data_IF_991949797920
#
_entry.id   IF_991949797920
#
_cell.length_a   1.000
_cell.length_b   1.000
_cell.length_c   1.000
_cell.angle_alpha   90.00
_cell.angle_beta   90.00
_cell.angle_gamma   90.00
#
_symmetry.space_group_name_H-M   'P 1'
#
loop_
_entity.id
_entity.type
_entity.pdbx_description
1 polymer ?
#
# COMPACT_ATOMS: atom_id res chain seq x y z
N UNK A 1 6.29 -0.39 -87.23
CA UNK A 1 4.87 -1.52 -87.34
C UNK A 1 6.00 -2.41 -87.60
N UNK A 2 5.78 -3.46 -86.80
CA UNK A 2 6.38 -5.00 -87.09
C UNK A 2 6.31 -6.17 -85.77
N UNK A 3 5.22 -6.99 -85.49
CA UNK A 3 5.06 -7.98 -84.33
C UNK A 3 6.01 -8.48 -84.05
N UNK A 4 6.37 -9.46 -83.07
CA UNK A 4 6.25 -11.08 -83.04
C UNK A 4 6.45 -11.48 -81.62
N UNK A 5 5.31 -11.87 -81.02
CA UNK A 5 5.49 -12.88 -79.96
C UNK A 5 6.77 -14.22 -79.87
N UNK A 6 6.15 -14.36 -78.40
CA UNK A 6 7.30 -15.39 -78.18
C UNK A 6 6.97 -16.20 -76.43
N UNK A 7 6.08 -17.22 -76.37
CA UNK A 7 6.07 -17.71 -75.05
C UNK A 7 7.08 -18.48 -74.90
N UNK A 8 7.12 -18.86 -73.40
CA UNK A 8 7.51 -19.91 -72.53
C UNK A 8 7.31 -20.18 -71.29
N UNK A 9 7.69 -21.08 -70.64
CA UNK A 9 6.77 -22.19 -70.04
C UNK A 9 6.42 -22.35 -68.74
N UNK A 10 4.92 -22.79 -68.75
CA UNK A 10 4.64 -23.60 -67.59
C UNK A 10 5.70 -24.66 -66.40
N UNK A 11 6.00 -24.57 -64.99
CA UNK A 11 7.02 -25.87 -64.53
C UNK A 11 5.58 -26.50 -64.55
N UNK A 12 6.63 -28.35 -64.25
CA UNK A 12 6.42 -28.97 -63.91
C UNK A 12 6.51 -29.68 -62.45
N UNK A 13 5.55 -30.36 -61.89
CA UNK A 13 5.68 -31.15 -61.10
C UNK A 13 5.17 -30.74 -59.57
N UNK A 14 3.51 -31.12 -59.52
CA UNK A 14 2.74 -31.82 -58.31
C UNK A 14 3.28 -32.59 -57.99
N UNK A 15 3.57 -32.71 -56.23
CA UNK A 15 3.52 -34.15 -55.41
C UNK A 15 4.56 -34.54 -55.16
N UNK A 16 4.79 -34.23 -53.97
CA UNK A 16 5.81 -35.61 -52.52
C UNK A 16 5.03 -34.83 -51.13
N UNK A 17 4.51 -35.83 -51.27
CA UNK A 17 4.11 -35.88 -49.59
C UNK A 17 4.77 -36.92 -48.99
N UNK A 18 4.57 -36.42 -47.55
CA UNK A 18 5.08 -36.87 -46.48
C UNK A 18 6.49 -38.21 -46.26
N UNK A 19 6.51 -37.83 -44.69
CA UNK A 19 7.54 -38.04 -43.86
C UNK A 19 8.70 -36.72 -43.56
N UNK A 20 8.92 -36.66 -42.24
CA UNK A 20 9.95 -36.55 -41.15
C UNK A 20 9.49 -35.58 -39.64
N UNK A 21 9.57 -36.49 -39.64
CA UNK A 21 9.56 -36.37 -37.95
C UNK A 21 8.92 -34.87 -37.52
N UNK A 22 7.95 -34.91 -36.49
CA UNK A 22 8.10 -34.15 -35.34
C UNK A 22 9.11 -33.60 -34.66
N UNK A 23 9.84 -32.55 -34.48
CA UNK A 23 10.51 -32.29 -33.67
C UNK A 23 9.71 -30.98 -33.10
N UNK A 24 9.09 -30.62 -31.58
CA UNK A 24 8.40 -29.92 -30.73
C UNK A 24 9.53 -28.96 -30.26
N UNK A 25 9.51 -27.77 -31.35
CA UNK A 25 10.43 -26.47 -31.27
C UNK A 25 10.13 -25.80 -29.61
N UNK A 26 10.16 -26.33 -28.74
CA UNK A 26 10.24 -25.34 -27.37
C UNK A 26 11.14 -24.11 -27.63
N UNK A 27 9.91 -22.86 -27.44
CA UNK A 27 10.29 -21.73 -27.39
C UNK A 27 11.05 -21.12 -26.37
N UNK A 28 12.34 -19.93 -26.58
CA UNK A 28 13.27 -19.84 -25.38
C UNK A 28 12.41 -19.34 -24.42
N UNK A 29 11.37 -18.38 -24.44
CA UNK A 29 10.49 -18.27 -23.34
C UNK A 29 10.02 -18.86 -22.85
N UNK A 30 9.82 -20.26 -23.03
CA UNK A 30 9.42 -21.06 -22.14
C UNK A 30 10.77 -21.99 -21.45
N UNK A 31 11.72 -21.78 -21.18
CA UNK A 31 12.92 -21.90 -20.96
C UNK A 31 12.84 -21.09 -20.00
N UNK A 32 13.17 -19.45 -20.36
CA UNK A 32 13.28 -18.83 -19.05
C UNK A 32 12.12 -18.75 -18.22
N UNK A 33 10.82 -19.34 -18.46
CA UNK A 33 10.11 -19.38 -17.70
C UNK A 33 9.91 -19.95 -16.62
N UNK A 34 9.94 -21.56 -17.18
CA UNK A 34 10.48 -22.76 -16.44
C UNK A 34 11.67 -22.63 -15.29
N UNK A 35 13.03 -21.84 -15.47
CA UNK A 35 13.54 -21.26 -15.22
C UNK A 35 13.87 -20.31 -13.84
N UNK A 36 12.88 -18.89 -14.03
CA UNK A 36 12.39 -18.60 -13.35
C UNK A 36 11.53 -19.17 -12.07
N UNK A 37 10.51 -20.09 -12.21
CA UNK A 37 9.51 -20.03 -11.74
C UNK A 37 10.56 -21.51 -11.02
N UNK A 38 11.51 -22.13 -11.32
CA UNK A 38 11.78 -23.18 -10.69
C UNK A 38 13.36 -22.22 -9.53
N UNK A 39 13.55 -21.18 -9.87
CA UNK A 39 14.20 -20.06 -9.32
C UNK A 39 13.01 -19.87 -7.48
N UNK A 40 11.86 -19.33 -8.19
CA UNK A 40 11.41 -18.89 -7.78
C UNK A 40 10.53 -19.57 -6.10
N UNK A 41 10.51 -20.79 -6.96
CA UNK A 41 10.29 -21.67 -6.15
C UNK A 41 11.09 -22.64 -5.29
N UNK A 42 12.78 -22.52 -5.88
CA UNK A 42 13.73 -22.79 -4.69
C UNK A 42 14.13 -21.79 -3.68
N UNK A 43 13.66 -20.29 -4.38
CA UNK A 43 13.93 -19.28 -2.97
C UNK A 43 13.06 -19.50 -1.87
N UNK A 44 11.53 -19.76 -2.20
CA UNK A 44 10.40 -19.99 -1.05
C UNK A 44 10.74 -21.62 -0.39
N UNK A 45 11.61 -22.37 -1.28
CA UNK A 45 11.57 -23.32 -0.38
C UNK A 45 12.57 -23.36 0.61
N UNK A 46 14.15 -22.84 -0.01
CA UNK A 46 14.89 -22.25 1.50
C UNK A 46 14.62 -21.80 2.45
N UNK A 47 13.60 -20.66 2.28
CA UNK A 47 13.26 -19.79 2.95
C UNK A 47 12.03 -20.78 4.20
N UNK A 48 11.71 -22.03 3.77
CA UNK A 48 10.90 -22.97 4.80
C UNK A 48 11.31 -23.99 5.16
N UNK A 49 12.83 -24.51 4.75
CA UNK A 49 13.53 -25.13 4.97
C UNK A 49 14.18 -24.91 6.24
N UNK A 50 14.51 -23.28 6.17
CA UNK A 50 15.15 -22.63 7.70
C UNK A 50 14.23 -22.44 8.87
N UNK A 51 12.82 -22.88 8.66
CA UNK A 51 11.96 -22.74 9.20
C UNK A 51 11.83 -24.07 10.18
N UNK A 52 11.81 -25.11 9.57
CA UNK A 52 11.81 -26.29 9.93
C UNK A 52 12.34 -27.18 10.87
N UNK A 53 13.74 -26.58 11.13
CA UNK A 53 14.90 -26.88 11.62
C UNK A 53 15.03 -26.42 12.58
N UNK A 54 14.31 -25.27 13.11
CA UNK A 54 14.04 -24.36 14.55
C UNK A 54 13.05 -24.85 15.72
N UNK A 55 12.31 -26.11 15.34
CA UNK A 55 11.24 -27.15 16.00
C UNK A 55 11.59 -28.16 16.45
N UNK A 56 12.55 -28.57 17.01
CA UNK A 56 12.45 -30.25 17.82
C UNK A 56 13.65 -30.70 18.51
N UNK A 57 13.71 -30.46 19.91
CA UNK A 57 14.72 -31.17 20.54
C UNK A 57 15.80 -30.60 21.10
N UNK A 58 16.52 -30.75 22.36
CA UNK A 58 16.26 -31.27 23.15
C UNK A 58 16.66 -31.43 24.94
N UNK A 59 15.88 -31.27 25.95
CA UNK A 59 16.16 -31.57 27.42
C UNK A 59 17.70 -31.50 27.84
N UNK A 60 17.48 -30.51 29.25
CA UNK A 60 18.31 -30.27 30.00
C UNK A 60 17.77 -30.27 31.49
N UNK A 61 17.40 -31.19 32.09
CA UNK A 61 16.81 -30.87 33.52
C UNK A 61 17.63 -30.54 34.87
N UNK A 62 16.99 -29.73 35.12
CA UNK A 62 16.30 -29.82 37.02
C UNK A 62 15.04 -28.99 37.15
N UNK A 63 14.30 -29.30 38.34
CA UNK A 63 13.88 -27.83 38.84
C UNK A 63 14.49 -27.54 40.15
N UNK A 64 13.90 -26.17 40.47
CA UNK A 64 13.70 -25.43 41.63
C UNK A 64 12.64 -24.30 41.49
N UNK A 65 11.68 -24.40 42.19
CA UNK A 65 10.41 -23.81 42.24
C UNK A 65 10.41 -22.39 42.22
N UNK A 66 9.65 -21.35 41.21
CA UNK A 66 9.09 -20.43 42.02
C UNK A 66 7.31 -20.07 41.01
N UNK A 67 6.53 -19.90 42.20
CA UNK A 67 5.39 -19.88 41.07
C UNK A 67 5.40 -18.45 40.84
N UNK A 68 4.21 -18.12 39.63
CA UNK A 68 3.49 -17.05 39.78
C UNK A 68 2.67 -16.58 37.95
N UNK A 69 1.58 -16.84 38.21
CA UNK A 69 0.93 -16.08 36.92
C UNK A 69 1.49 -16.25 35.10
N UNK A 70 0.15 -17.21 34.95
CA UNK A 70 -0.59 -17.27 33.39
C UNK A 70 -1.23 -16.15 33.47
N UNK A 71 -0.81 -15.10 32.25
CA UNK A 71 -1.03 -14.32 31.41
C UNK A 71 -0.79 -15.12 30.01
N UNK A 72 -2.03 -15.68 29.10
CA UNK A 72 -2.10 -15.91 28.22
C UNK A 72 -2.92 -14.39 27.24
N UNK A 73 -1.72 -14.06 26.41
CA UNK A 73 -1.98 -12.80 25.59
C UNK A 73 -3.05 -13.71 24.70
N UNK A 74 -4.82 -13.09 24.47
CA UNK A 74 -5.25 -13.92 23.46
C UNK A 74 -4.72 -12.77 22.19
N UNK A 75 -4.76 -13.75 21.14
CA UNK A 75 -4.76 -13.45 19.72
C UNK A 75 -4.76 -11.93 19.15
N UNK A 76 -3.56 -11.42 18.42
CA UNK A 76 -3.66 -10.07 18.15
C UNK A 76 -4.98 -10.32 17.26
N UNK A 77 -5.77 -9.39 17.22
CA UNK A 77 -6.56 -8.90 16.90
C UNK A 77 -7.04 -8.67 15.27
N UNK A 78 -7.10 -9.79 14.26
CA UNK A 78 -6.83 -9.08 13.34
C UNK A 78 -8.39 -8.20 13.29
N UNK A 79 -7.33 -7.12 12.49
CA UNK A 79 -8.14 -5.73 11.75
C UNK A 79 -9.99 -6.41 11.55
N UNK A 80 -10.82 -5.91 12.59
CA UNK A 80 -12.06 -6.52 12.58
C UNK A 80 -12.83 -5.80 10.89
N UNK A 81 -13.28 -6.70 10.41
CA UNK A 81 -13.50 -6.15 8.93
C UNK A 81 -15.16 -5.89 9.10
N UNK A 82 -15.36 -4.90 8.79
CA UNK A 82 -16.42 -3.89 8.95
C UNK A 82 -16.18 -2.36 9.80
N UNK A 83 -14.89 -2.09 10.06
CA UNK A 83 -14.74 -0.99 10.71
C UNK A 83 -13.78 -0.02 9.76
N UNK A 84 -14.77 1.08 9.87
CA UNK A 84 -14.46 2.55 9.16
C UNK A 84 -13.50 3.28 9.88
N UNK A 85 -12.84 3.95 9.81
CA UNK A 85 -11.77 4.56 10.72
C UNK A 85 -11.82 5.83 9.52
N UNK A 86 -11.54 6.97 10.24
CA UNK A 86 -11.28 8.48 9.41
C UNK A 86 -9.61 8.91 10.45
N UNK A 87 -9.00 8.81 9.25
CA UNK A 87 -7.11 9.58 9.74
C UNK A 87 -6.92 10.75 9.04
N UNK A 88 -6.74 11.90 9.91
CA UNK A 88 -6.42 12.90 9.59
C UNK A 88 -4.75 13.33 9.40
N UNK A 89 -4.39 12.97 8.25
CA UNK A 89 -3.16 13.30 8.13
C UNK A 89 -2.79 15.17 8.19
N UNK A 90 -0.79 15.07 8.41
CA UNK A 90 -0.31 16.19 8.37
C UNK A 90 0.65 15.83 7.68
N UNK A 91 0.89 15.94 6.26
CA UNK A 91 1.95 15.84 5.79
C UNK A 91 2.85 17.27 5.55
N UNK A 92 3.93 16.90 5.69
CA UNK A 92 5.31 17.71 5.93
C UNK A 92 6.20 16.86 5.10
N UNK A 93 7.07 18.07 5.03
CA UNK A 93 8.84 17.99 4.21
C UNK A 93 9.66 17.75 5.51
N UNK A 94 11.08 17.96 5.25
CA UNK A 94 11.98 17.75 6.75
C UNK A 94 12.48 19.27 6.64
N UNK A 95 12.37 20.26 5.79
CA UNK A 95 12.74 21.68 5.75
C UNK A 95 11.42 22.30 6.27
N UNK A 96 11.09 23.08 7.93
CA UNK A 96 10.49 23.16 8.40
C UNK A 96 10.14 24.85 8.63
N UNK A 97 9.33 25.33 8.09
CA UNK A 97 8.54 27.14 8.45
C UNK A 97 7.71 27.24 9.59
N UNK A 98 7.89 28.61 9.83
CA UNK A 98 6.96 28.86 10.85
C UNK A 98 5.19 28.55 10.39
N UNK A 99 4.77 29.07 9.76
CA UNK A 99 3.55 28.75 9.25
C UNK A 99 3.19 26.96 9.62
N UNK A 100 4.30 26.19 8.80
CA UNK A 100 4.34 25.06 8.72
C UNK A 100 4.10 24.27 10.08
N UNK A 101 4.67 24.72 10.96
CA UNK A 101 4.48 25.20 12.78
C UNK A 101 3.17 24.98 13.20
N UNK A 102 2.80 26.25 13.00
CA UNK A 102 1.20 26.60 13.07
C UNK A 102 0.95 25.63 13.01
N UNK A 103 0.22 25.77 11.55
CA UNK A 103 -0.21 24.44 10.91
C UNK A 103 -0.65 23.39 11.73
N UNK A 104 0.32 22.55 11.94
CA UNK A 104 0.04 21.69 12.67
C UNK A 104 -0.06 21.59 14.25
N UNK A 105 0.11 22.06 14.34
CA UNK A 105 0.06 22.65 16.32
C UNK A 105 -1.47 22.86 15.99
N UNK A 106 -1.93 23.99 14.86
CA UNK A 106 -2.99 24.16 15.41
C UNK A 106 -4.24 22.89 14.69
N UNK A 107 -3.98 22.01 14.11
CA UNK A 107 -4.73 21.16 13.33
C UNK A 107 -4.53 19.89 14.64
N UNK A 108 -3.32 19.62 15.49
CA UNK A 108 -3.74 18.58 16.50
C UNK A 108 -4.41 19.42 17.53
N UNK A 109 -4.28 20.93 18.00
CA UNK A 109 -5.35 20.98 18.99
C UNK A 109 -6.40 20.81 18.72
N UNK A 110 -7.21 21.28 17.37
CA UNK A 110 -8.49 21.58 16.68
C UNK A 110 -8.98 19.91 16.90
N UNK A 111 -7.98 18.69 16.89
CA UNK A 111 -8.72 17.45 16.38
C UNK A 111 -8.13 16.79 18.24
N UNK A 112 -7.41 17.02 18.76
CA UNK A 112 -7.47 16.56 20.41
C UNK A 112 -8.66 17.06 21.15
N UNK A 113 -8.78 18.09 21.40
CA UNK A 113 -10.19 18.94 21.85
C UNK A 113 -11.26 18.48 21.37
N UNK A 114 -11.26 18.71 20.26
CA UNK A 114 -12.58 18.21 19.75
C UNK A 114 -13.28 17.13 19.54
N UNK A 115 -12.63 15.91 19.36
CA UNK A 115 -12.72 14.40 19.07
C UNK A 115 -11.97 13.47 20.30
N UNK A 116 -11.66 13.88 21.96
CA UNK A 116 -11.18 12.81 22.84
C UNK A 116 -11.89 11.63 22.27
N UNK A 117 -13.09 11.43 21.89
CA UNK A 117 -13.66 10.01 22.12
C UNK A 117 -13.24 9.31 21.04
N UNK A 118 -13.28 10.20 20.14
CA UNK A 118 -13.23 8.93 18.59
C UNK A 118 -11.69 8.98 18.61
N UNK A 119 -10.58 9.56 19.08
CA UNK A 119 -9.34 9.16 19.44
C UNK A 119 -9.27 8.24 20.18
N UNK A 120 -9.82 8.21 21.61
CA UNK A 120 -9.77 7.47 22.36
C UNK A 120 -10.53 5.58 21.85
N UNK A 121 -11.42 5.72 20.75
CA UNK A 121 -12.20 4.78 20.27
C UNK A 121 -11.01 4.33 19.21
N UNK A 122 -10.68 4.71 18.08
CA UNK A 122 -9.47 4.64 17.53
C UNK A 122 -10.67 4.77 15.89
N UNK A 123 -11.70 5.72 16.15
CA UNK A 123 -12.74 6.62 14.81
C UNK A 123 -11.27 7.22 14.46
N UNK A 124 -11.02 7.74 15.24
CA UNK A 124 -10.05 9.02 14.08
C UNK A 124 -8.59 8.77 14.67
N UNK A 125 -8.06 9.14 13.65
CA UNK A 125 -6.14 8.91 14.02
C UNK A 125 -5.76 10.89 13.59
N UNK A 126 -5.00 10.76 14.65
CA UNK A 126 -3.87 11.54 13.91
C UNK A 126 -2.47 11.53 13.34
N UNK A 127 -1.98 11.81 12.43
CA UNK A 127 -0.66 11.05 11.75
C UNK A 127 0.01 12.17 11.35
N UNK A 128 1.33 12.41 11.43
CA UNK A 128 1.97 13.00 11.32
C UNK A 128 2.78 12.56 9.95
N UNK A 129 3.21 12.72 8.59
CA UNK A 129 4.13 12.17 7.58
C UNK A 129 5.04 12.93 7.27
N UNK A 130 6.02 12.40 7.50
CA UNK A 130 7.35 13.40 6.44
C UNK A 130 7.45 12.75 4.75
N UNK A 131 6.71 13.22 4.02
CA UNK A 131 6.61 12.93 2.51
C UNK A 131 8.14 12.69 1.90
N UNK A 132 9.28 12.66 2.10
CA UNK A 132 10.50 12.69 1.99
C UNK A 132 11.04 11.21 2.36
N UNK A 133 10.44 11.10 3.41
CA UNK A 133 11.42 9.52 3.88
C UNK A 133 10.87 8.72 3.11
N UNK A 134 11.61 7.66 3.34
CA UNK A 134 11.37 6.22 1.74
C UNK A 134 10.23 5.37 2.12
N UNK A 135 9.43 5.54 1.43
CA UNK A 135 8.45 4.68 1.25
C UNK A 135 7.01 5.72 1.31
N UNK A 136 6.96 7.28 1.80
CA UNK A 136 6.23 7.80 1.44
C UNK A 136 5.73 8.74 0.45
N UNK A 137 6.88 8.54 -0.89
CA UNK A 137 6.71 9.68 -1.65
C UNK A 137 5.44 9.13 -2.91
N UNK A 138 4.80 8.18 -2.73
CA UNK A 138 3.33 8.13 -3.51
C UNK A 138 2.25 8.86 -2.66
N UNK A 139 2.30 9.25 -1.54
CA UNK A 139 1.27 10.22 -1.11
C UNK A 139 1.26 11.54 -1.63
N UNK A 140 2.35 12.11 -2.12
CA UNK A 140 2.46 13.38 -3.32
C UNK A 140 1.83 13.45 -4.10
N UNK A 141 1.35 12.22 -4.86
CA UNK A 141 0.88 11.88 -6.02
C UNK A 141 -0.69 11.53 -5.31
N UNK A 142 -0.98 10.60 -4.63
CA UNK A 142 -2.20 10.06 -4.25
C UNK A 142 -3.35 11.20 -4.04
N UNK A 143 -2.93 12.02 -2.72
CA UNK A 143 -3.28 13.58 -2.47
C UNK A 143 -3.19 14.40 -3.11
N UNK A 144 -2.45 14.61 -4.51
CA UNK A 144 -1.50 15.64 -5.26
C UNK A 144 -1.33 16.95 -4.46
N UNK A 145 -0.41 16.58 -3.14
CA UNK A 145 0.31 17.40 -2.42
C UNK A 145 0.88 18.64 -3.67
N UNK A 146 0.83 19.59 -3.42
CA UNK A 146 1.90 20.97 -3.77
C UNK A 146 2.61 21.65 -2.58
N UNK A 147 2.27 21.45 -1.60
CA UNK A 147 2.71 21.91 -0.10
C UNK A 147 2.46 20.93 1.14
N UNK A 148 3.09 21.15 2.27
CA UNK A 148 2.57 20.82 3.60
C UNK A 148 1.02 20.92 3.41
N UNK A 149 0.39 19.76 3.83
CA UNK A 149 -1.32 19.54 3.77
C UNK A 149 -1.93 18.67 4.78
N UNK A 150 -2.89 19.45 5.71
CA UNK A 150 -3.80 18.69 6.07
C UNK A 150 -4.82 17.94 5.17
N UNK A 151 -4.72 16.68 5.19
CA UNK A 151 -5.35 15.70 4.18
C UNK A 151 -5.93 14.78 5.45
N UNK A 152 -7.63 14.58 5.03
CA UNK A 152 -8.53 14.05 5.61
C UNK A 152 -8.79 12.29 5.05
N UNK A 153 -9.16 11.18 5.18
CA UNK A 153 -8.92 10.60 4.70
C UNK A 153 -9.46 8.78 5.52
N UNK A 154 -10.93 8.86 4.60
CA UNK A 154 -12.14 7.38 5.35
C UNK A 154 -11.10 6.05 4.75
N UNK A 155 -11.07 4.73 5.58
CA UNK A 155 -10.84 4.04 5.39
C UNK A 155 -11.86 3.16 6.04
N UNK A 156 -12.13 2.19 5.02
CA UNK A 156 -13.12 1.14 5.13
C UNK A 156 -12.60 -0.18 4.53
N UNK A 157 -12.33 -0.86 5.78
CA UNK A 157 -11.75 -2.33 6.05
C UNK A 157 -10.26 -2.34 5.26
N UNK A 158 -9.49 -1.16 6.20
CA UNK A 158 -8.32 -0.58 5.65
C UNK A 158 -8.01 -0.15 4.17
N UNK A 159 -9.11 -0.11 3.16
CA UNK A 159 -9.04 0.57 2.41
C UNK A 159 -9.71 1.87 2.16
N UNK A 160 -9.03 2.92 1.22
CA UNK A 160 -9.07 4.41 1.21
C UNK A 160 -10.45 4.24 0.37
N UNK A 161 -11.58 5.04 1.03
CA UNK A 161 -12.97 5.19 0.03
C UNK A 161 -13.22 6.73 -0.04
N UNK A 162 -12.61 7.58 0.58
CA UNK A 162 -12.78 8.92 0.26
C UNK A 162 -11.37 9.72 1.00
N UNK A 163 -11.27 10.69 0.39
CA UNK A 163 -10.64 12.12 1.09
C UNK A 163 -10.83 13.31 0.70
N UNK A 164 -10.18 14.32 1.53
CA UNK A 164 -10.37 15.24 1.22
C UNK A 164 -8.90 16.22 1.76
N UNK A 165 -8.51 17.36 1.05
CA UNK A 165 -7.31 17.86 1.26
C UNK A 165 -8.10 19.80 1.75
N UNK A 166 -7.75 19.59 3.11
CA UNK A 166 -8.06 20.96 3.80
C UNK A 166 -7.68 21.87 3.18
N UNK A 167 -7.65 22.63 2.30
CA UNK A 167 -6.80 23.81 1.80
C UNK A 167 -7.24 25.15 2.19
N UNK A 168 -8.33 25.62 3.21
CA UNK A 168 -8.54 26.72 3.91
C UNK A 168 -7.31 27.23 5.14
N UNK A 169 -6.91 25.76 5.68
CA UNK A 169 -5.97 25.75 6.98
C UNK A 169 -5.29 26.96 6.52
N UNK A 170 -4.19 26.71 5.26
CA UNK A 170 -3.35 28.18 4.94
C UNK A 170 -3.70 29.46 4.98
N UNK A 171 -5.45 29.94 5.00
CA UNK A 171 -6.27 30.91 4.76
C UNK A 171 -6.70 31.18 6.29
N UNK A 172 -6.53 30.35 7.04
CA UNK A 172 -6.80 30.98 8.74
C UNK A 172 -6.17 31.14 9.52
N UNK A 173 -4.84 30.64 9.07
CA UNK A 173 -3.72 30.87 10.13
C UNK A 173 -3.30 32.50 11.26
N UNK A 174 -4.43 33.27 10.43
CA UNK A 174 -4.35 34.61 11.27
C UNK A 174 -5.46 34.47 12.56
N UNK A 175 -6.07 33.37 12.09
CA UNK A 175 -7.35 33.22 13.35
C UNK A 175 -7.25 31.27 13.85
N UNK A 176 -6.43 31.65 15.12
CA UNK A 176 -7.01 30.62 15.41
C UNK A 176 -8.37 29.29 16.03
N UNK A 177 -9.01 30.74 15.99
CA UNK A 177 -10.63 29.98 16.67
C UNK A 177 -11.60 30.06 15.25
N UNK A 178 -11.20 30.39 14.16
CA UNK A 178 -11.68 30.05 12.39
C UNK A 178 -10.71 28.76 12.19
N UNK A 179 -9.67 28.70 12.26
CA UNK A 179 -8.84 27.56 11.85
C UNK A 179 -9.46 26.48 12.93
N UNK A 180 -9.86 26.65 14.20
CA UNK A 180 -10.16 25.10 15.08
C UNK A 180 -11.22 24.63 14.59
N UNK A 181 -12.60 25.40 14.12
CA UNK A 181 -13.85 25.36 13.85
C UNK A 181 -13.70 24.53 12.49
N UNK A 182 -12.80 25.39 11.58
CA UNK A 182 -13.16 24.55 9.98
C UNK A 182 -12.68 23.43 10.35
N UNK A 183 -11.46 23.06 10.45
CA UNK A 183 -10.60 21.61 11.12
C UNK A 183 -12.13 20.83 11.39
N UNK A 184 -12.43 21.00 12.87
CA UNK A 184 -13.61 20.39 13.39
C UNK A 184 -14.66 20.24 12.46
N UNK A 185 -15.10 20.77 11.91
CA UNK A 185 -16.24 20.92 10.76
C UNK A 185 -16.46 20.13 10.44
N UNK A 186 -14.63 19.97 9.47
CA UNK A 186 -14.57 18.91 8.56
C UNK A 186 -14.34 17.60 8.92
N UNK A 187 -13.63 17.43 9.95
CA UNK A 187 -13.82 15.79 10.75
C UNK A 187 -14.68 15.50 11.21
N UNK A 188 -16.01 16.92 11.59
CA UNK A 188 -17.56 16.04 12.03
C UNK A 188 -17.84 15.20 10.68
N UNK A 189 -17.68 15.86 10.16
CA UNK A 189 -18.48 15.91 8.42
C UNK A 189 -17.80 14.30 8.12
N UNK A 190 -16.74 14.29 7.72
CA UNK A 190 -15.87 12.62 7.72
C UNK A 190 -16.10 11.76 8.89
N UNK A 191 -16.65 12.22 10.08
CA UNK A 191 -16.96 11.32 10.88
C UNK A 191 -18.74 11.10 10.99
N UNK A 192 -19.37 11.84 10.40
CA UNK A 192 -20.98 11.67 10.45
C UNK A 192 -21.21 11.11 9.17
N UNK A 193 -20.71 11.19 7.99
CA UNK A 193 -21.13 10.11 7.07
C UNK A 193 -20.71 8.52 7.11
N UNK A 194 -20.72 8.40 8.12
CA UNK A 194 -20.28 7.22 8.53
C UNK A 194 -21.13 6.16 9.13
N UNK A 195 -22.71 6.54 9.18
CA UNK A 195 -23.88 5.69 8.97
C UNK A 195 -24.93 5.47 7.66
#
# INVERSE_FOLDING_TARGET
>A
MHNKSKKKPASPWRNKQETLKTVKKSTPVTVATIALLVFVAGSLFYVFAREFQSGQGLAGSRPTGEQVADNRIPGGKAAAEGQRKVVAYYFRATARCASCMTIEEYTRDAIFNGFPDALKNGLLLWQVVNVEEPGNEHFVRDYRLYSQSVVLVELQDGKQTKWKNLEQVWLLLGDKSAFSRYVQEEVRLFLAESR
#
